data_IF_990231760911
#
_entry.id   IF_990231760911
#
_cell.length_a   1.000
_cell.length_b   1.000
_cell.length_c   1.000
_cell.angle_alpha   90.00
_cell.angle_beta   90.00
_cell.angle_gamma   90.00
#
_symmetry.space_group_name_H-M   'P 1'
#
loop_
_entity.id
_entity.type
_entity.pdbx_description
1 polymer ?
#
# COMPACT_ATOMS: atom_id res chain seq x y z
N UNK A 1 23.28 -11.81 -9.26
CA UNK A 1 21.23 -12.18 -9.80
C UNK A 1 20.73 -10.97 -10.02
N UNK A 2 20.50 -10.59 -11.35
CA UNK A 2 19.62 -9.44 -11.85
C UNK A 2 18.22 -9.99 -11.98
N UNK A 3 17.57 -8.98 -11.21
CA UNK A 3 16.12 -8.67 -11.56
C UNK A 3 15.53 -7.69 -10.38
N UNK A 4 15.43 -6.51 -10.64
CA UNK A 4 14.32 -6.25 -11.74
C UNK A 4 14.17 -4.90 -11.30
N UNK A 5 14.40 -3.44 -11.70
CA UNK A 5 13.88 -2.14 -11.73
C UNK A 5 12.88 -1.78 -9.77
N UNK A 6 13.78 -1.18 -9.55
CA UNK A 6 12.90 -0.31 -8.49
C UNK A 6 12.43 0.19 -9.34
N UNK A 7 11.19 -0.08 -10.41
CA UNK A 7 10.05 0.62 -10.51
C UNK A 7 9.15 1.26 -9.50
N UNK A 8 9.66 2.97 -10.57
CA UNK A 8 9.54 3.87 -9.30
C UNK A 8 8.31 4.64 -8.91
N UNK A 9 7.24 3.29 -8.18
CA UNK A 9 6.61 3.05 -7.38
C UNK A 9 6.13 3.81 -6.17
N UNK A 10 6.62 5.07 -5.98
CA UNK A 10 6.27 5.16 -4.45
C UNK A 10 5.21 5.71 -3.51
N UNK A 11 4.17 5.33 -4.29
CA UNK A 11 2.49 4.77 -4.18
C UNK A 11 2.05 3.67 -4.90
N UNK A 12 1.86 2.74 -3.83
CA UNK A 12 0.62 1.91 -4.27
C UNK A 12 -0.77 1.16 -3.29
N UNK A 13 -1.38 0.94 -3.50
CA UNK A 13 -2.81 0.42 -2.88
C UNK A 13 -2.65 -0.28 -1.93
N UNK A 14 -3.14 -0.60 -1.27
CA UNK A 14 -3.28 -1.45 -0.04
C UNK A 14 -4.83 -2.08 -0.51
N UNK A 15 -4.79 -3.35 -0.85
CA UNK A 15 -6.04 -4.13 -0.80
C UNK A 15 -6.14 -5.37 0.13
N UNK A 16 -7.26 -5.86 0.72
CA UNK A 16 -7.47 -6.81 1.63
C UNK A 16 -6.48 -7.06 2.52
N UNK A 17 -5.77 -5.89 3.36
CA UNK A 17 -4.52 -5.73 4.25
C UNK A 17 -3.05 -6.22 3.11
N UNK A 18 -3.04 -6.34 2.18
CA UNK A 18 -1.68 -6.58 1.13
C UNK A 18 -1.40 -5.15 0.67
N UNK A 19 0.01 -5.20 0.32
CA UNK A 19 0.47 -3.86 -0.45
C UNK A 19 0.56 -4.87 -1.51
N UNK A 20 0.28 -3.78 -2.39
CA UNK A 20 0.61 -4.33 -3.53
C UNK A 20 1.83 -4.11 -4.04
N UNK A 21 2.30 -3.06 -3.48
CA UNK A 21 3.99 -2.65 -3.79
C UNK A 21 5.08 -4.35 -3.75
N UNK A 22 4.95 -4.54 -2.66
CA UNK A 22 6.05 -5.54 -2.05
C UNK A 22 5.55 -7.26 -1.76
N UNK A 23 3.89 -7.46 -1.90
CA UNK A 23 2.72 -8.29 -1.65
C UNK A 23 2.78 -9.21 -0.20
N UNK A 24 3.57 -7.97 0.34
CA UNK A 24 3.26 -8.17 2.05
C UNK A 24 1.66 -8.24 2.70
N UNK A 25 1.70 -9.06 3.71
CA UNK A 25 0.69 -8.55 4.50
C UNK A 25 0.40 -7.36 5.55
N UNK A 26 0.24 -6.63 5.61
CA UNK A 26 -0.11 -5.52 6.50
C UNK A 26 -0.39 -5.81 7.63
N UNK A 27 0.25 -5.15 8.93
CA UNK A 27 -0.44 -5.24 10.24
C UNK A 27 -2.29 -4.66 10.08
N UNK A 28 -2.79 -5.54 10.93
CA UNK A 28 -4.31 -5.54 11.03
C UNK A 28 -4.20 -4.24 11.85
N UNK A 29 -4.01 -3.91 12.68
CA UNK A 29 -4.01 -2.09 13.18
C UNK A 29 -3.91 -1.23 12.26
N UNK A 30 -2.73 -1.19 11.68
CA UNK A 30 -2.25 -0.59 9.91
C UNK A 30 -3.59 -0.58 8.70
N UNK A 31 -3.88 -1.24 8.84
CA UNK A 31 -4.79 -1.89 7.71
C UNK A 31 -6.56 -1.16 8.27
N UNK A 32 -6.77 -1.24 9.42
CA UNK A 32 -7.89 -0.80 10.07
C UNK A 32 -7.56 1.15 10.37
N UNK A 33 -6.56 1.66 10.63
CA UNK A 33 -6.04 2.96 10.52
C UNK A 33 -5.83 3.38 9.12
N UNK A 34 -5.75 2.96 8.08
CA UNK A 34 -5.82 2.76 6.70
C UNK A 34 -7.33 3.31 6.10
N UNK A 35 -8.34 2.25 6.73
CA UNK A 35 -9.72 1.96 6.23
C UNK A 35 -10.58 3.54 7.30
N UNK A 36 -9.92 3.80 8.18
CA UNK A 36 -10.72 5.15 8.99
C UNK A 36 -10.17 6.18 9.05
N UNK A 37 -8.60 6.48 8.30
CA UNK A 37 -7.83 7.27 8.08
C UNK A 37 -7.83 7.48 6.64
N UNK A 38 -7.80 8.79 6.09
CA UNK A 38 -7.85 8.97 4.73
C UNK A 38 -6.30 9.07 4.23
N UNK A 39 -5.03 8.92 5.72
CA UNK A 39 -3.98 9.43 5.72
C UNK A 39 -2.94 8.50 4.47
N UNK A 40 -1.70 9.36 4.43
CA UNK A 40 -0.42 7.88 3.48
C UNK A 40 0.08 7.63 4.67
N UNK A 41 -0.49 6.24 4.03
CA UNK A 41 0.66 5.44 5.20
C UNK A 41 1.73 4.89 4.87
N UNK A 42 3.11 4.45 5.27
CA UNK A 42 3.87 3.81 4.65
C UNK A 42 4.20 2.49 4.88
N UNK A 43 4.19 1.77 4.47
CA UNK A 43 4.39 0.05 4.18
C UNK A 43 5.55 -0.52 4.99
N UNK A 44 5.50 -1.05 6.63
CA UNK A 44 6.59 -1.09 7.44
C UNK A 44 7.64 -2.24 6.99
N UNK A 45 7.30 -3.05 5.84
CA UNK A 45 7.75 -4.19 4.82
C UNK A 45 8.73 -3.86 3.97
N UNK A 46 8.78 -2.44 3.16
CA UNK A 46 9.14 -1.77 1.98
C UNK A 46 9.71 -0.52 1.84
N UNK A 47 8.96 0.44 3.30
CA UNK A 47 8.64 1.85 3.21
C UNK A 47 7.82 2.74 1.94
N UNK A 48 7.13 1.92 1.18
CA UNK A 48 6.30 2.79 0.42
C UNK A 48 4.75 3.15 0.81
N UNK A 49 4.99 4.12 -0.10
CA UNK A 49 3.45 4.47 0.71
C UNK A 49 2.52 4.10 -0.09
N UNK A 50 1.68 3.48 1.15
CA UNK A 50 0.17 2.94 1.17
C UNK A 50 -1.12 4.15 0.95
N UNK A 51 -1.75 3.62 0.22
CA UNK A 51 -3.24 4.66 0.34
C UNK A 51 -4.36 3.67 0.40
N UNK A 52 -5.82 3.75 0.59
CA UNK A 52 -6.74 3.23 0.50
C UNK A 52 -7.58 3.54 -0.83
N UNK A 53 -7.34 2.89 -1.54
CA UNK A 53 -8.04 3.11 -3.08
C UNK A 53 -9.62 3.66 -3.08
N UNK A 54 -10.22 4.67 -2.57
CA UNK A 54 -11.30 4.76 -2.92
C UNK A 54 -11.50 5.55 -4.42
N UNK A 55 -10.45 5.69 -4.86
CA UNK A 55 -10.95 6.29 -6.63
C UNK A 55 -11.46 5.02 -7.50
N UNK A 56 -11.93 3.94 -6.83
CA UNK A 56 -12.63 2.85 -7.69
C UNK A 56 -14.11 3.56 -7.79
N UNK A 57 -14.23 4.80 -7.53
CA UNK A 57 -15.28 5.31 -8.21
C UNK A 57 -15.65 6.59 -8.24
N UNK A 58 -15.14 6.45 -9.94
CA UNK A 58 -15.00 7.55 -10.97
C UNK A 58 -16.38 7.11 -11.93
N UNK A 59 -17.59 7.73 -11.66
CA UNK A 59 -18.38 7.72 -12.83
C UNK A 59 -19.21 6.63 -13.32
#
# INVERSE_FOLDING_TARGET
MIKGRRNGIAVVSARSAVCCGCNMNLPPQLYNELQRSEELIYCPNCNRIIYWDEDVNVG
#
